data_IF_351068443758
#
_entry.id   IF_351068443758
#
_cell.length_a   1.000
_cell.length_b   1.000
_cell.length_c   1.000
_cell.angle_alpha   90.00
_cell.angle_beta   90.00
_cell.angle_gamma   90.00
#
_symmetry.space_group_name_H-M   'P 1'
#
loop_
_entity.id
_entity.type
_entity.pdbx_description
1 polymer ?
#
# COMPACT_ATOMS: atom_id res chain seq x y z
N UNK A 1 2.69 20.85 15.24
CA UNK A 1 2.33 19.65 15.66
C UNK A 1 3.08 19.12 16.87
N UNK A 2 4.82 19.18 16.79
CA UNK A 2 5.66 18.96 17.50
C UNK A 2 4.97 18.92 18.89
N UNK A 3 5.13 20.50 19.37
CA UNK A 3 4.79 20.40 21.17
C UNK A 3 3.76 19.34 21.44
N UNK A 4 2.79 19.82 20.53
CA UNK A 4 1.27 18.52 20.93
C UNK A 4 1.56 17.59 21.30
N UNK A 5 2.70 16.67 20.50
CA UNK A 5 2.70 15.52 20.65
C UNK A 5 3.57 15.00 21.44
N UNK A 6 4.69 15.57 21.71
CA UNK A 6 5.59 15.82 22.73
C UNK A 6 4.92 15.54 24.51
N UNK A 7 3.53 16.33 24.65
CA UNK A 7 3.03 16.14 25.48
C UNK A 7 2.16 15.35 25.52
N UNK A 8 1.70 14.48 24.52
CA UNK A 8 0.64 14.02 24.15
C UNK A 8 0.70 12.11 24.24
N UNK A 9 1.62 11.85 25.06
CA UNK A 9 1.76 10.32 25.82
C UNK A 9 0.86 10.10 26.66
N UNK A 10 -0.17 8.89 26.26
CA UNK A 10 -1.61 8.65 26.44
C UNK A 10 -2.51 9.31 26.11
N UNK A 11 -2.99 10.24 25.45
CA UNK A 11 -3.73 11.03 24.90
C UNK A 11 -4.47 10.31 23.67
N UNK A 12 -4.29 9.83 22.82
CA UNK A 12 -4.55 9.04 21.94
C UNK A 12 -3.97 7.39 21.46
N UNK A 13 -4.96 7.00 20.88
CA UNK A 13 -4.62 5.53 20.84
C UNK A 13 -4.18 5.20 19.57
N UNK A 14 -4.63 6.09 18.50
CA UNK A 14 -4.29 6.10 17.18
C UNK A 14 -4.24 7.43 16.68
N UNK A 15 -3.02 7.54 15.73
CA UNK A 15 -2.71 8.97 15.14
C UNK A 15 -3.45 8.75 13.57
N UNK A 16 -3.79 10.27 13.08
CA UNK A 16 -4.45 9.87 11.64
C UNK A 16 -3.70 11.35 11.08
N UNK A 17 -3.80 10.74 9.88
CA UNK A 17 -2.94 11.91 8.74
C UNK A 17 -4.25 11.68 7.56
N UNK A 18 -4.41 12.96 6.62
CA UNK A 18 -5.38 13.59 5.22
C UNK A 18 -3.93 13.57 4.51
N UNK A 19 -4.23 13.10 3.12
CA UNK A 19 -3.34 13.58 1.91
C UNK A 19 -4.21 13.31 0.89
N UNK A 20 -4.20 14.73 0.28
CA UNK A 20 -5.31 15.20 -0.79
C UNK A 20 -3.80 15.36 -1.54
N UNK A 21 -4.22 14.67 -3.01
CA UNK A 21 -3.29 14.73 -4.02
C UNK A 21 -1.86 15.39 -3.47
N UNK A 22 -1.06 14.87 -2.58
CA UNK A 22 -0.03 15.80 -1.78
C UNK A 22 1.39 14.92 -1.35
N UNK A 23 0.64 14.15 -1.45
CA UNK A 23 2.16 12.79 -1.27
C UNK A 23 1.35 11.29 -2.06
N UNK A 24 2.49 10.89 -2.35
CA UNK A 24 2.60 9.22 -3.46
C UNK A 24 2.21 8.59 -2.30
N UNK A 25 2.80 9.01 -0.88
CA UNK A 25 2.51 7.59 0.25
C UNK A 25 1.63 7.74 1.42
N UNK A 26 1.06 9.16 1.02
CA UNK A 26 0.09 9.39 1.70
C UNK A 26 0.76 10.10 2.97
N UNK A 27 1.53 10.76 2.98
CA UNK A 27 2.66 10.96 3.89
C UNK A 27 2.85 9.99 4.76
N UNK A 28 2.59 8.51 4.66
CA UNK A 28 3.08 7.63 6.04
C UNK A 28 4.19 7.38 6.23
N UNK A 29 5.15 7.76 5.55
CA UNK A 29 6.56 7.40 6.05
C UNK A 29 7.20 8.94 6.58
N UNK A 30 6.58 9.99 6.21
CA UNK A 30 6.83 11.30 7.27
C UNK A 30 6.09 11.22 8.88
N UNK A 31 4.50 10.26 8.67
CA UNK A 31 4.61 10.17 9.92
C UNK A 31 4.84 9.13 10.64
N UNK A 32 5.26 7.95 9.97
CA UNK A 32 6.12 7.09 10.91
C UNK A 32 7.24 7.69 11.50
N UNK A 33 8.30 8.16 10.69
CA UNK A 33 9.21 8.75 11.70
C UNK A 33 8.92 10.01 12.00
N UNK A 34 7.49 10.98 11.98
CA UNK A 34 7.45 12.33 13.06
C UNK A 34 6.93 11.33 14.55
N UNK A 35 5.92 10.16 14.49
CA UNK A 35 5.88 9.59 15.47
C UNK A 35 6.76 8.57 16.12
N UNK A 36 7.72 8.48 15.55
CA UNK A 36 9.07 7.42 15.75
C UNK A 36 9.70 8.40 16.95
N UNK A 37 10.24 9.45 16.42
CA UNK A 37 11.43 10.49 17.08
C UNK A 37 10.38 10.80 18.16
N UNK A 38 9.35 10.77 18.06
CA UNK A 38 8.42 11.64 19.68
C UNK A 38 7.71 10.20 20.45
N UNK A 39 8.41 9.08 20.63
CA UNK A 39 8.20 8.21 21.25
C UNK A 39 7.09 6.91 21.24
N UNK A 40 6.47 7.61 20.15
CA UNK A 40 5.24 6.77 19.81
C UNK A 40 5.38 5.48 19.06
N UNK A 41 6.53 5.22 19.21
CA UNK A 41 6.91 3.76 17.84
C UNK A 41 5.82 2.47 18.05
N UNK A 42 5.31 2.68 19.06
CA UNK A 42 3.99 1.21 18.92
C UNK A 42 2.50 1.61 18.77
N UNK A 43 2.76 3.27 18.78
CA UNK A 43 1.15 3.45 17.96
C UNK A 43 0.52 3.35 16.37
N UNK A 44 -0.24 2.82 16.13
CA UNK A 44 -0.74 2.67 14.94
C UNK A 44 -1.11 3.91 14.65
N UNK A 45 -1.24 4.55 13.36
CA UNK A 45 -2.17 5.08 12.69
C UNK A 45 -3.35 4.64 11.42
N UNK A 46 -4.06 6.26 11.45
CA UNK A 46 -5.14 5.67 9.88
C UNK A 46 -4.64 7.10 8.83
N UNK A 47 -4.55 6.42 7.78
CA UNK A 47 -4.65 7.51 6.70
C UNK A 47 -6.05 7.61 6.34
N UNK A 48 -6.99 8.83 7.58
CA UNK A 48 -8.52 9.00 7.19
C UNK A 48 -8.93 9.86 6.00
N UNK A 49 -8.03 10.16 5.05
CA UNK A 49 -8.23 11.02 3.42
C UNK A 49 -6.66 10.43 3.01
N UNK A 50 -7.39 9.60 1.92
CA UNK A 50 -6.30 9.38 0.70
C UNK A 50 -6.67 9.75 -0.37
N UNK A 51 -7.15 10.79 -0.97
CA UNK A 51 -7.38 11.39 -2.39
C UNK A 51 -6.19 11.16 -3.15
N UNK A 52 -5.97 10.32 -4.27
CA UNK A 52 -5.33 10.81 -5.68
C UNK A 52 -5.93 11.23 -6.65
N UNK A 53 -5.91 12.61 -7.17
CA UNK A 53 -6.42 13.35 -8.25
C UNK A 53 -5.48 13.39 -8.76
N UNK A 54 -5.79 14.48 -10.32
CA UNK A 54 -4.49 15.17 -10.85
C UNK A 54 -4.20 16.87 -9.80
N UNK A 55 -4.84 16.90 -9.36
CA UNK A 55 -4.63 18.09 -7.86
C UNK A 55 -4.70 19.33 -9.08
N UNK A 56 -4.22 20.46 -8.11
CA UNK A 56 -4.14 22.14 -8.53
C UNK A 56 -2.49 22.08 -9.53
N UNK A 57 -2.76 21.64 -10.40
CA UNK A 57 -1.18 21.38 -11.18
C UNK A 57 0.37 20.21 -11.28
N UNK A 58 -0.44 19.03 -11.17
CA UNK A 58 0.53 18.05 -11.60
C UNK A 58 0.32 17.94 -12.95
N UNK A 59 1.41 17.54 -14.01
CA UNK A 59 1.07 17.00 -15.58
C UNK A 59 1.24 15.41 -15.15
N UNK A 60 0.67 14.74 -14.39
CA UNK A 60 0.50 13.36 -14.20
C UNK A 60 -0.33 12.85 -14.97
N UNK A 61 0.11 11.72 -15.73
CA UNK A 61 -0.86 10.73 -16.29
C UNK A 61 -1.97 10.07 -15.32
N UNK A 62 -3.00 9.43 -15.93
CA UNK A 62 -4.04 8.66 -15.17
C UNK A 62 -3.29 7.51 -14.53
N UNK A 63 -2.45 6.84 -15.48
CA UNK A 63 -1.18 5.77 -15.15
C UNK A 63 -0.35 5.97 -14.32
N UNK A 64 0.26 6.99 -14.57
CA UNK A 64 1.37 7.24 -12.43
C UNK A 64 0.02 7.53 -11.46
N UNK A 65 -0.82 8.30 -12.01
CA UNK A 65 -1.34 8.74 -10.57
C UNK A 65 -2.06 6.72 -10.17
N UNK A 66 -2.66 5.95 -11.19
CA UNK A 66 -3.10 4.74 -10.36
C UNK A 66 -1.87 3.94 -10.23
N UNK A 67 -1.07 3.82 -10.58
CA UNK A 67 0.62 3.39 -10.15
C UNK A 67 0.75 3.56 -8.35
N UNK A 68 0.86 5.10 -8.26
CA UNK A 68 0.70 5.77 -7.01
C UNK A 68 -0.29 4.95 -6.42
N UNK A 69 -1.75 4.75 -6.52
CA UNK A 69 -2.52 4.43 -5.59
C UNK A 69 -2.10 3.01 -4.92
N UNK A 70 -1.43 1.99 -5.87
CA UNK A 70 -0.86 0.89 -5.40
C UNK A 70 0.21 1.25 -4.59
N UNK A 71 1.24 1.30 -4.52
CA UNK A 71 2.58 1.90 -3.91
C UNK A 71 2.59 2.45 -2.69
N UNK A 72 1.66 3.33 -2.83
CA UNK A 72 1.45 4.64 -1.72
C UNK A 72 0.04 3.79 -0.42
N UNK A 73 -0.32 2.88 -1.12
CA UNK A 73 -1.21 1.39 -0.54
C UNK A 73 -0.23 0.74 0.57
N UNK A 74 0.46 -0.13 -0.21
CA UNK A 74 1.23 -0.91 0.33
C UNK A 74 2.21 -0.04 1.61
N UNK A 75 3.17 0.97 0.56
CA UNK A 75 3.72 1.87 1.70
C UNK A 75 3.27 2.34 2.96
N UNK A 76 1.61 2.77 2.97
CA UNK A 76 0.55 3.40 4.14
C UNK A 76 0.90 2.24 5.19
N UNK A 77 0.66 0.63 5.00
CA UNK A 77 0.57 -0.57 5.77
C UNK A 77 2.08 -1.16 6.13
N UNK A 78 3.10 -1.08 5.45
CA UNK A 78 3.82 -1.12 6.03
C UNK A 78 4.46 -0.21 6.67
N UNK A 79 4.61 0.72 6.93
CA UNK A 79 4.79 2.34 8.08
C UNK A 79 3.94 1.48 8.95
N UNK A 80 3.00 1.25 9.02
CA UNK A 80 1.79 0.57 10.23
C UNK A 80 0.82 1.39 10.25
N UNK A 81 0.04 2.08 9.22
CA UNK A 81 -0.98 2.27 8.96
C UNK A 81 -1.91 1.02 9.18
N UNK A 82 -3.27 1.06 10.00
CA UNK A 82 -3.99 0.56 10.09
C UNK A 82 -5.05 0.34 8.69
N UNK A 83 -5.61 1.70 8.83
CA UNK A 83 -6.74 2.31 7.67
C UNK A 83 -6.30 3.27 6.71
N UNK A 84 -6.18 2.89 5.47
CA UNK A 84 -6.23 3.46 4.40
C UNK A 84 -7.74 3.75 3.71
N UNK A 85 -8.55 5.20 4.07
CA UNK A 85 -9.49 5.47 3.71
C UNK A 85 -9.78 6.42 2.33
N UNK A 86 -10.19 5.93 1.23
CA UNK A 86 -10.52 5.98 -0.07
C UNK A 86 -11.41 7.66 -0.20
N UNK A 87 -10.88 8.59 -0.29
CA UNK A 87 -10.98 9.80 -0.40
C UNK A 87 -11.58 10.48 -2.31
N UNK A 88 -12.22 11.36 -1.91
CA UNK A 88 -12.71 11.68 -3.35
C UNK A 88 -13.63 10.89 -4.36
N UNK A 89 -13.29 9.04 -4.03
CA UNK A 89 -14.53 8.33 -4.49
C UNK A 89 -16.05 8.25 -4.23
N UNK A 90 -16.48 9.21 -3.31
CA UNK A 90 -17.65 9.58 -2.59
C UNK A 90 -18.96 9.34 -3.89
N UNK A 91 -19.83 8.70 -3.61
CA UNK A 91 -21.07 8.81 -4.78
C UNK A 91 -21.87 10.07 -5.57
N UNK A 92 -21.80 9.95 -6.73
CA UNK A 92 -22.27 10.81 -7.13
C UNK A 92 -21.55 11.58 -8.32
N UNK A 93 -20.66 11.86 -8.11
CA UNK A 93 -19.72 12.99 -8.77
C UNK A 93 -18.20 12.76 -8.23
N UNK A 94 -17.62 10.93 -9.01
CA UNK A 94 -16.11 11.16 -8.74
C UNK A 94 -15.09 11.69 -9.01
N UNK A 95 -14.27 11.94 -7.81
CA UNK A 95 -13.37 13.29 -7.87
C UNK A 95 -11.75 12.47 -8.68
N UNK A 96 -12.35 11.35 -8.41
CA UNK A 96 -11.11 10.29 -8.79
C UNK A 96 -11.24 10.09 -10.43
N UNK A 97 -10.10 9.98 -11.33
CA UNK A 97 -10.40 9.34 -12.38
C UNK A 97 -10.41 7.95 -12.36
N UNK A 98 -10.86 7.26 -13.40
CA UNK A 98 -11.07 5.94 -13.96
C UNK A 98 -10.31 4.61 -13.39
N UNK A 99 -8.77 4.91 -13.81
CA UNK A 99 -8.03 4.23 -13.38
C UNK A 99 -7.46 4.02 -12.30
N UNK A 100 -7.59 5.25 -11.43
CA UNK A 100 -7.12 5.65 -10.52
C UNK A 100 -8.54 4.71 -9.59
N UNK A 101 -9.50 4.97 -9.51
CA UNK A 101 -10.44 3.76 -8.97
C UNK A 101 -10.59 2.48 -9.29
N UNK A 102 -10.16 1.81 -10.84
CA UNK A 102 -9.78 0.14 -10.91
C UNK A 102 -8.19 0.39 -10.02
N UNK A 103 -7.33 0.85 -9.96
CA UNK A 103 -6.21 0.66 -8.73
C UNK A 103 -6.67 0.47 -7.44
N UNK A 104 -7.58 1.32 -7.10
CA UNK A 104 -8.11 1.23 -5.54
C UNK A 104 -8.70 0.15 -5.43
N UNK A 105 -9.49 -0.92 -6.42
CA UNK A 105 -10.56 -2.14 -6.61
C UNK A 105 -9.74 -3.22 -6.59
N UNK A 106 -8.46 -2.87 -7.29
CA UNK A 106 -7.10 -3.94 -7.32
C UNK A 106 -6.33 -3.93 -5.53
N UNK A 107 -6.48 -3.01 -5.07
CA UNK A 107 -5.51 -3.12 -3.67
C UNK A 107 -6.58 -3.63 -2.82
N UNK A 108 -7.89 -3.15 -2.51
CA UNK A 108 -8.48 -3.62 -2.12
C UNK A 108 -9.09 -5.00 -2.09
N UNK A 109 -9.10 -5.81 -3.18
CA UNK A 109 -9.41 -6.94 -4.03
C UNK A 109 -8.25 -8.05 -3.19
N UNK A 110 -7.31 -7.00 -3.56
CA UNK A 110 -6.48 -8.10 -3.24
C UNK A 110 -5.45 -8.31 -1.68
N UNK A 111 -5.34 -6.76 -0.80
CA UNK A 111 -4.66 -6.84 0.34
C UNK A 111 -5.35 -6.30 1.32
N UNK A 112 -7.24 -6.33 1.01
CA UNK A 112 -8.00 -5.15 2.01
C UNK A 112 -8.29 -6.08 3.55
N UNK A 113 -7.91 -7.60 3.13
CA UNK A 113 -7.68 -8.06 4.86
C UNK A 113 -6.68 -9.03 5.26
N UNK A 114 -5.74 -8.08 5.20
CA UNK A 114 -4.17 -8.92 5.51
C UNK A 114 -4.41 -8.90 6.71
N UNK A 115 -3.42 -10.08 7.61
CA UNK A 115 -3.47 -10.43 8.80
C UNK A 115 -1.92 -9.08 9.30
N UNK A 116 -1.14 -9.44 8.69
CA UNK A 116 0.21 -9.20 8.99
C UNK A 116 0.86 -8.32 7.37
N UNK A 117 1.54 -7.37 7.79
CA UNK A 117 2.68 -7.19 6.65
C UNK A 117 4.22 -6.66 6.99
N UNK A 118 4.62 -7.51 5.87
CA UNK A 118 5.89 -7.00 6.64
C UNK A 118 7.10 -6.62 5.21
N UNK A 119 8.04 -5.74 5.40
CA UNK A 119 8.45 -5.14 4.32
C UNK A 119 9.65 -5.84 4.62
N UNK A 120 10.26 -6.01 2.83
CA UNK A 120 11.31 -6.65 2.09
C UNK A 120 12.50 -5.90 2.07
N UNK A 121 11.66 -5.42 1.30
CA UNK A 121 12.53 -3.67 0.70
C UNK A 121 11.64 -2.57 -0.03
N UNK A 122 12.82 -1.20 -0.35
CA UNK A 122 11.80 -0.28 -0.85
C UNK A 122 10.95 -0.69 -1.86
N UNK A 123 11.26 -1.74 -2.65
CA UNK A 123 10.67 -1.83 -3.58
C UNK A 123 9.76 -3.42 -3.16
N UNK A 124 9.37 -3.97 -2.19
CA UNK A 124 8.50 -4.94 -1.80
C UNK A 124 8.18 -5.36 -0.48
N UNK A 125 7.12 -5.53 -0.20
CA UNK A 125 6.39 -6.43 0.74
C UNK A 125 5.68 -7.57 0.56
N UNK A 126 5.46 -8.00 2.29
CA UNK A 126 4.73 -9.48 1.94
C UNK A 126 3.42 -9.15 2.91
N UNK A 127 2.82 -9.63 2.69
CA UNK A 127 1.23 -9.85 3.30
C UNK A 127 1.10 -11.24 3.36
N UNK A 128 0.43 -11.37 4.88
CA UNK A 128 0.28 -12.11 5.56
C UNK A 128 -1.52 -12.42 5.20
N UNK A 129 -2.34 -13.53 4.53
CA UNK A 129 -3.65 -13.39 4.26
C UNK A 129 -4.48 -14.49 5.49
N UNK A 130 -5.09 -13.93 5.77
CA UNK A 130 -6.50 -15.22 7.00
C UNK A 130 -6.37 -16.08 6.00
N UNK A 131 -7.30 -16.77 4.71
CA UNK A 131 -7.07 -17.81 4.35
C UNK A 131 -5.56 -18.86 4.30
N UNK A 132 -4.24 -18.25 4.51
CA UNK A 132 -3.03 -18.38 4.47
C UNK A 132 -2.11 -18.33 3.03
N UNK A 133 -2.78 -17.22 2.01
CA UNK A 133 -2.42 -17.30 1.14
C UNK A 133 -1.25 -15.98 1.13
N UNK A 134 -0.05 -15.92 1.05
CA UNK A 134 1.03 -15.09 0.65
C UNK A 134 1.15 -14.28 -0.26
N UNK A 135 0.78 -12.80 -0.02
CA UNK A 135 1.35 -11.94 -1.32
C UNK A 135 2.25 -10.86 -1.26
N UNK A 136 2.87 -10.93 -2.43
CA UNK A 136 4.12 -9.99 -2.62
C UNK A 136 3.81 -8.55 -2.81
N UNK A 137 3.73 -7.51 -2.80
CA UNK A 137 3.92 -6.64 -3.52
C UNK A 137 4.96 -5.97 -3.56
N UNK A 138 5.13 -5.84 -5.17
CA UNK A 138 6.59 -5.45 -6.02
C UNK A 138 6.46 -4.87 -6.89
N UNK A 139 7.49 -3.40 -7.14
CA UNK A 139 7.28 -3.05 -7.91
C UNK A 139 8.78 -2.18 -8.01
N UNK A 140 8.84 -1.17 -8.73
CA UNK A 140 10.88 -0.85 -9.41
C UNK A 140 11.47 -1.72 -9.64
N UNK A 141 11.56 -2.68 -10.64
CA UNK A 141 12.36 -4.27 -10.44
C UNK A 141 12.65 -5.08 -9.24
N UNK A 142 11.68 -4.83 -8.26
CA UNK A 142 11.92 -5.49 -6.82
C UNK A 142 11.85 -7.15 -7.75
N UNK A 143 12.46 -8.09 -7.16
CA UNK A 143 12.27 -9.72 -7.15
C UNK A 143 11.49 -10.47 -6.22
N UNK A 144 10.92 -11.52 -6.55
CA UNK A 144 10.27 -12.31 -5.37
C UNK A 144 11.61 -13.07 -4.73
N UNK A 145 11.40 -13.24 -3.47
CA UNK A 145 12.20 -14.27 -2.35
C UNK A 145 13.09 -15.47 -2.98
N UNK A 146 14.13 -16.22 -2.79
CA UNK A 146 14.55 -16.78 -3.48
C UNK A 146 13.51 -18.42 -3.20
N UNK A 147 12.78 -18.30 -2.14
CA UNK A 147 12.02 -19.53 -2.03
C UNK A 147 10.38 -19.28 -2.79
N UNK A 148 10.13 -18.10 -2.71
CA UNK A 148 9.17 -18.18 -3.79
C UNK A 148 9.24 -19.02 -5.22
N UNK A 149 8.80 -20.53 -5.72
CA UNK A 149 8.91 -21.15 -6.66
C UNK A 149 7.75 -21.52 -7.16
N UNK A 150 7.89 -22.62 -8.55
CA UNK A 150 6.44 -22.90 -9.47
C UNK A 150 5.48 -21.63 -9.63
N UNK A 151 4.39 -22.21 -10.13
CA UNK A 151 3.18 -21.05 -10.61
C UNK A 151 2.70 -20.37 -9.44
N UNK A 152 2.52 -19.08 -9.99
CA UNK A 152 2.07 -17.97 -9.03
C UNK A 152 0.86 -17.33 -10.05
N UNK A 153 -0.08 -16.75 -9.37
CA UNK A 153 -0.82 -15.45 -9.67
C UNK A 153 -0.31 -14.23 -9.63
N UNK A 154 0.02 -13.36 -10.72
CA UNK A 154 0.49 -12.01 -10.66
C UNK A 154 -1.07 -11.40 -11.20
N UNK A 155 -1.30 -10.07 -10.41
CA UNK A 155 -2.77 -9.52 -10.41
C UNK A 155 -2.00 -7.73 -10.35
N UNK A 156 -1.50 -7.06 -11.67
CA UNK A 156 -1.02 -5.89 -11.91
C UNK A 156 -1.83 -4.64 -11.41
N UNK A 157 -1.75 -3.54 -10.89
CA UNK A 157 -2.49 -2.34 -10.49
C UNK A 157 -3.12 -2.08 -11.56
N UNK A 158 -3.62 -2.43 -12.44
CA UNK A 158 -4.66 -1.91 -13.48
C UNK A 158 -5.45 -3.13 -13.66
N UNK A 159 -5.29 -4.20 -12.76
CA UNK A 159 -6.43 -5.72 -12.79
C UNK A 159 -5.82 -6.78 -13.56
N UNK A 160 -4.75 -6.66 -14.88
CA UNK A 160 -4.07 -7.61 -15.58
C UNK A 160 -3.42 -8.92 -14.70
N UNK A 161 -4.32 -9.81 -14.78
CA UNK A 161 -3.97 -10.86 -14.30
C UNK A 161 -3.15 -12.18 -15.13
N UNK A 162 -2.17 -13.01 -14.55
CA UNK A 162 -1.53 -13.50 -15.16
C UNK A 162 -1.15 -14.93 -14.27
N UNK A 163 -1.05 -16.36 -14.82
CA UNK A 163 -0.24 -17.56 -14.55
C UNK A 163 1.05 -17.62 -15.14
N UNK A 164 2.08 -17.81 -14.30
CA UNK A 164 3.53 -17.59 -14.44
C UNK A 164 4.12 -18.02 -13.85
N UNK A 165 5.46 -18.89 -14.26
CA UNK A 165 6.30 -19.25 -13.15
C UNK A 165 6.95 -18.42 -12.45
N UNK A 166 7.20 -18.28 -10.71
CA UNK A 166 7.81 -17.26 -10.20
C UNK A 166 9.46 -16.86 -10.59
N UNK A 167 9.87 -17.88 -11.79
CA UNK A 167 11.01 -17.29 -12.18
C UNK A 167 10.59 -16.18 -13.41
N UNK A 168 9.66 -16.00 -13.73
CA UNK A 168 9.20 -15.21 -14.88
C UNK A 168 8.24 -14.11 -14.43
N UNK A 169 8.46 -13.66 -12.94
CA UNK A 169 7.63 -12.26 -12.70
C UNK A 169 8.91 -11.64 -12.89
N UNK A 170 8.76 -10.13 -13.60
CA UNK A 170 9.09 -9.07 -13.49
C UNK A 170 8.02 -7.83 -12.80
N UNK A 171 8.73 -7.25 -12.26
CA UNK A 171 7.79 -5.76 -11.53
C UNK A 171 8.45 -4.31 -12.19
N UNK A 172 8.30 -4.14 -13.29
CA UNK A 172 8.44 -2.89 -14.17
C UNK A 172 7.42 -2.32 -13.50
N UNK A 173 6.09 -2.57 -13.40
CA UNK A 173 4.99 -1.84 -12.83
C UNK A 173 4.62 -2.38 -11.46
N UNK A 174 4.07 -1.65 -10.93
CA UNK A 174 3.48 -2.33 -9.74
C UNK A 174 2.40 -3.59 -9.52
N UNK A 175 2.95 -4.63 -9.25
CA UNK A 175 2.19 -5.80 -9.45
C UNK A 175 1.87 -7.06 -7.87
N UNK A 176 0.74 -7.09 -7.60
CA UNK A 176 0.41 -8.28 -5.99
C UNK A 176 1.20 -9.62 -7.10
N UNK A 177 1.71 -10.53 -6.10
CA UNK A 177 2.08 -12.12 -6.46
C UNK A 177 1.36 -12.61 -5.78
N UNK A 178 0.26 -13.62 -5.68
CA UNK A 178 -0.11 -14.63 -4.62
C UNK A 178 -0.01 -15.78 -4.72
N UNK A 179 0.70 -16.24 -3.83
CA UNK A 179 1.23 -17.29 -3.94
C UNK A 179 0.46 -18.80 -2.50
N UNK A 180 -0.45 -19.35 -3.75
CA UNK A 180 -0.83 -20.45 -2.74
C UNK A 180 -0.26 -21.88 -2.28
N UNK A 181 0.74 -21.97 -2.59
CA UNK A 181 1.58 -22.96 -1.56
C UNK A 181 2.50 -22.37 -1.01
N UNK A 182 2.23 -23.12 0.34
CA UNK A 182 2.13 -22.47 2.02
C UNK A 182 4.06 -22.91 1.33
N UNK A 183 4.73 -21.43 1.69
CA UNK A 183 5.89 -21.50 1.88
C UNK A 183 6.48 -21.88 3.19
N UNK A 184 7.24 -23.38 2.73
CA UNK A 184 7.49 -24.17 4.27
C UNK A 184 8.93 -23.43 5.04
N UNK A 185 8.73 -22.59 5.67
CA UNK A 185 9.46 -21.82 6.66
C UNK A 185 10.42 -23.22 7.54
N UNK A 186 11.37 -23.35 6.76
CA UNK A 186 12.49 -24.32 7.84
C UNK A 186 12.99 -24.10 8.93
#
# INVERSE_FOLDING_TARGET
>A
WEPVLEGAHGFFDVGNIHSISSSDTFFSTEYRVFLDRLGHQARPFWVTEAEIDKGRGQDRSEEELAQVVFTGSVTSFVNGAEVVIIAGAAYGHPRVPKKVREAWEVAVSTIGDFETVLSLSEGSARFEMPDGVAVYAIWDGAGLPDEVTGGVLTRRYDGVEEHLDASQVVSELPTFVLVTTPVTTA
#
